data_IF_494756339042
#
_entry.id   IF_494756339042
#
_cell.length_a   1.000
_cell.length_b   1.000
_cell.length_c   1.000
_cell.angle_alpha   90.00
_cell.angle_beta   90.00
_cell.angle_gamma   90.00
#
_symmetry.space_group_name_H-M   'P 1'
#
loop_
_entity.id
_entity.type
_entity.pdbx_description
1 polymer ?
#
# COMPACT_ATOMS: atom_id res chain seq x y z
N UNK A 1 10.33 8.93 -9.35
CA UNK A 1 10.35 7.25 -9.53
C UNK A 1 10.81 7.26 -8.13
N UNK A 2 9.85 6.23 -7.38
CA UNK A 2 10.22 5.56 -6.20
C UNK A 2 10.43 4.40 -5.89
N UNK A 3 11.41 3.89 -5.11
CA UNK A 3 11.40 2.24 -4.87
C UNK A 3 10.69 2.25 -3.69
N UNK A 4 8.81 1.50 -3.82
CA UNK A 4 8.95 1.50 -2.78
C UNK A 4 8.92 0.71 -1.93
N UNK A 5 9.23 0.70 -0.55
CA UNK A 5 9.91 -0.81 0.96
C UNK A 5 8.61 -1.03 1.84
N UNK A 6 8.01 -0.34 1.99
CA UNK A 6 6.97 -0.40 2.91
C UNK A 6 5.75 0.10 2.87
N UNK A 7 4.70 -0.22 3.69
CA UNK A 7 3.19 0.65 4.53
C UNK A 7 3.05 0.47 5.41
N UNK A 8 2.23 1.80 6.00
CA UNK A 8 1.50 1.21 7.22
C UNK A 8 -0.32 1.53 6.59
N UNK A 9 -1.09 0.86 7.24
CA UNK A 9 -2.49 0.97 7.46
C UNK A 9 -2.86 1.26 8.68
N UNK A 10 -4.22 1.94 8.50
CA UNK A 10 -4.60 2.70 9.48
C UNK A 10 -6.31 2.42 8.99
N UNK A 11 -7.32 1.61 9.86
CA UNK A 11 -8.94 2.06 9.75
C UNK A 11 -9.37 3.24 10.49
N UNK A 12 -10.42 3.36 10.00
CA UNK A 12 -11.04 4.48 10.04
C UNK A 12 -12.25 4.84 11.18
N UNK A 13 -11.98 5.62 12.31
CA UNK A 13 -12.90 5.65 13.64
C UNK A 13 -14.04 6.79 13.57
N UNK A 14 -13.77 7.29 12.43
CA UNK A 14 -14.83 8.96 12.48
C UNK A 14 -15.86 8.75 11.42
N UNK A 15 -15.76 6.86 10.78
CA UNK A 15 -17.17 6.78 9.71
C UNK A 15 -17.92 6.61 10.18
N UNK A 16 -18.65 7.56 10.89
CA UNK A 16 -20.31 7.69 11.30
C UNK A 16 -20.25 6.69 12.91
N UNK A 17 -21.47 6.05 13.36
CA UNK A 17 -21.75 5.07 14.56
C UNK A 17 -20.28 4.12 14.24
N UNK A 18 -20.08 4.08 13.40
CA UNK A 18 -20.01 2.19 12.91
C UNK A 18 -17.85 2.57 12.70
N UNK A 19 -17.32 2.67 13.66
CA UNK A 19 -15.66 2.14 13.16
C UNK A 19 -15.45 1.21 12.04
N UNK A 20 -15.03 1.78 11.14
CA UNK A 20 -14.46 0.73 9.78
C UNK A 20 -13.21 0.34 9.06
N UNK A 21 -12.48 -0.83 9.25
CA UNK A 21 -11.33 -0.75 8.74
C UNK A 21 -10.93 -2.00 7.39
N UNK A 22 -9.97 -1.85 7.26
CA UNK A 22 -9.64 -2.97 6.03
C UNK A 22 -8.92 -3.86 6.65
N UNK A 23 -8.70 -5.25 6.49
CA UNK A 23 -8.24 -6.02 6.80
C UNK A 23 -7.73 -7.00 6.36
N UNK A 24 -7.94 -7.39 4.87
CA UNK A 24 -6.52 -7.47 3.30
C UNK A 24 -6.98 -6.51 2.47
N UNK A 25 -5.70 -6.77 2.24
CA UNK A 25 -5.51 -5.74 0.70
C UNK A 25 -4.09 -6.32 -0.20
N UNK A 26 -4.50 -6.01 -1.22
CA UNK A 26 -3.26 -6.27 -2.51
C UNK A 26 -2.66 -4.62 -3.05
N UNK A 27 -1.50 -4.59 -2.91
CA UNK A 27 -0.50 -3.17 -3.53
C UNK A 27 0.16 -3.50 -4.96
N UNK A 28 -0.20 -2.45 -6.21
CA UNK A 28 0.31 -2.41 -7.03
C UNK A 28 1.06 -1.43 -7.30
N UNK A 29 2.27 -1.26 -7.71
CA UNK A 29 3.38 -0.33 -8.06
C UNK A 29 3.52 -0.56 -9.87
N UNK A 30 3.37 0.96 -10.19
CA UNK A 30 3.79 1.09 -11.51
C UNK A 30 4.79 2.33 -12.36
N UNK A 31 5.42 2.53 -12.88
CA UNK A 31 6.12 3.70 -13.36
C UNK A 31 4.91 4.40 -14.19
N UNK A 32 4.10 3.91 -15.00
CA UNK A 32 2.98 4.64 -15.95
C UNK A 32 2.03 4.42 -14.88
N UNK A 33 0.95 5.39 -15.71
CA UNK A 33 -0.30 5.50 -15.27
C UNK A 33 -1.50 4.62 -15.50
N UNK A 34 -1.47 3.72 -17.00
CA UNK A 34 -2.68 2.92 -17.40
C UNK A 34 -2.44 1.55 -17.18
N UNK A 35 -0.36 1.53 -16.79
CA UNK A 35 -0.08 -0.20 -17.35
C UNK A 35 -0.40 -0.85 -15.99
N UNK A 36 -0.99 -1.66 -15.80
CA UNK A 36 -1.41 -2.33 -14.57
C UNK A 36 -1.49 -4.00 -14.53
N UNK A 37 -0.63 -4.69 -15.01
CA UNK A 37 -0.26 -5.69 -14.96
C UNK A 37 -0.12 -7.01 -13.81
N UNK A 38 -0.25 -8.17 -14.03
CA UNK A 38 -0.32 -8.89 -12.58
C UNK A 38 1.49 -8.92 -11.90
N UNK A 39 2.81 -8.75 -12.76
CA UNK A 39 3.54 -8.18 -12.05
C UNK A 39 3.74 -6.73 -11.61
N UNK A 40 3.15 -5.87 -11.29
CA UNK A 40 2.87 -5.00 -10.76
C UNK A 40 2.45 -4.96 -9.70
N UNK A 41 1.95 -6.48 -9.19
CA UNK A 41 2.09 -6.46 -7.31
C UNK A 41 2.63 -6.64 -6.87
N UNK A 42 3.03 -6.22 -5.39
CA UNK A 42 4.33 -6.57 -4.47
C UNK A 42 4.25 -7.87 -3.93
N UNK A 43 3.21 -8.75 -3.26
CA UNK A 43 2.86 -9.60 -3.17
C UNK A 43 1.46 -9.97 -3.48
N UNK A 44 1.11 -11.00 -2.84
CA UNK A 44 -0.69 -12.12 -2.94
C UNK A 44 -1.77 -10.98 -2.39
N UNK A 45 -1.13 -10.70 -0.81
CA UNK A 45 -1.81 -10.26 0.27
C UNK A 45 -1.53 -10.07 1.03
N UNK A 46 -1.79 -8.60 1.81
CA UNK A 46 -1.33 -7.70 2.61
C UNK A 46 -2.04 -8.23 4.23
N UNK A 47 -1.74 -8.50 5.16
CA UNK A 47 -2.88 -7.88 6.27
C UNK A 47 -2.68 -6.44 7.02
N UNK A 48 -3.91 -6.58 6.94
CA UNK A 48 -4.21 -4.89 7.08
C UNK A 48 -4.63 -4.68 8.90
N UNK A 49 -5.46 -4.04 8.85
CA UNK A 49 -5.67 -3.50 10.66
C UNK A 49 -6.37 -4.34 10.89
N UNK A 50 -6.21 -4.84 12.56
CA UNK A 50 -7.46 -5.53 13.39
C UNK A 50 -8.44 -4.44 14.24
N UNK A 51 -8.46 -3.42 14.20
CA UNK A 51 -9.44 -2.48 14.12
C UNK A 51 -9.37 -0.64 14.20
N UNK A 52 -10.60 -0.21 13.75
CA UNK A 52 -10.49 1.23 13.25
C UNK A 52 -9.70 2.16 14.17
N UNK A 53 -9.16 1.80 15.20
CA UNK A 53 -8.17 2.34 16.40
C UNK A 53 -7.14 2.17 16.62
N UNK A 54 -6.46 0.95 16.15
CA UNK A 54 -5.36 0.28 16.20
C UNK A 54 -4.35 1.07 15.70
N UNK A 55 -2.97 0.70 16.25
CA UNK A 55 -2.03 1.30 15.98
C UNK A 55 -1.85 0.89 14.36
N UNK A 56 -1.42 2.07 13.70
CA UNK A 56 -0.67 1.83 12.31
C UNK A 56 0.15 0.37 11.76
N UNK A 57 -0.28 -0.42 11.11
CA UNK A 57 0.30 -1.75 10.61
C UNK A 57 1.13 -1.42 9.97
N UNK A 58 2.31 -1.64 10.26
CA UNK A 58 3.53 -1.58 9.12
C UNK A 58 3.91 -3.14 8.67
N UNK A 59 3.86 -3.11 7.09
CA UNK A 59 4.10 -4.08 6.33
C UNK A 59 5.11 -3.43 5.38
N UNK A 60 6.21 -4.33 5.52
CA UNK A 60 7.36 -4.46 4.57
C UNK A 60 7.36 -4.77 3.42
N UNK A 61 8.13 -4.39 2.31
CA UNK A 61 7.67 -4.97 1.02
C UNK A 61 9.20 -5.71 0.72
N UNK A 62 9.19 -6.80 1.15
CA UNK A 62 10.51 -7.51 0.71
C UNK A 62 11.22 -7.88 -0.75
N UNK A 63 9.86 -8.00 -1.78
CA UNK A 63 10.17 -7.38 -3.20
C UNK A 63 9.78 -5.86 -3.37
N UNK A 64 11.12 -5.37 -3.55
CA UNK A 64 10.79 -3.73 -3.67
C UNK A 64 10.19 -3.32 -4.99
N UNK A 65 9.57 -2.58 -5.41
CA UNK A 65 8.93 -2.28 -7.00
C UNK A 65 8.80 -0.85 -6.99
N UNK A 66 9.87 -0.23 -8.49
CA UNK A 66 10.14 0.90 -8.85
C UNK A 66 8.91 1.37 -9.49
N UNK A 67 8.31 2.56 -9.21
CA UNK A 67 7.31 3.09 -9.50
C UNK A 67 7.08 4.87 -9.44
N UNK A 68 5.86 5.23 -9.98
CA UNK A 68 5.42 6.61 -9.64
C UNK A 68 3.87 6.25 -9.06
N UNK A 69 3.48 5.18 -9.86
CA UNK A 69 1.99 5.14 -9.14
C UNK A 69 1.85 3.98 -8.09
N UNK A 70 1.07 3.98 -7.35
CA UNK A 70 0.85 2.93 -6.40
C UNK A 70 -0.58 2.96 -6.04
N UNK A 71 -1.31 1.88 -6.34
CA UNK A 71 -2.76 1.60 -6.39
C UNK A 71 -2.38 0.48 -5.13
N UNK A 72 -3.74 0.63 -4.39
CA UNK A 72 -4.15 0.16 -3.04
C UNK A 72 -5.57 -0.64 -2.93
N UNK A 73 -5.73 -2.28 -3.43
CA UNK A 73 -6.66 -2.91 -3.61
C UNK A 73 -7.31 -3.30 -1.93
N UNK A 74 -8.27 -2.98 -1.94
CA UNK A 74 -8.60 -3.98 -0.23
C UNK A 74 -9.29 -4.92 -0.77
N UNK A 75 -9.21 -6.08 0.15
CA UNK A 75 -10.08 -7.34 -0.56
C UNK A 75 -10.52 -7.72 0.69
N UNK A 76 -10.31 -7.92 1.90
CA UNK A 76 -11.40 -7.83 2.95
C UNK A 76 -11.41 -6.75 3.98
N UNK A 77 -13.15 -6.59 4.47
CA UNK A 77 -13.26 -5.34 5.20
C UNK A 77 -13.85 -5.62 6.74
N UNK A 78 -14.12 -5.03 7.74
CA UNK A 78 -14.78 -5.38 8.37
C UNK A 78 -15.80 -3.63 8.76
N UNK A 79 -17.39 -4.47 8.22
CA UNK A 79 -17.89 -3.46 7.82
C UNK A 79 -17.92 -2.46 6.47
N UNK A 80 -17.26 -1.41 6.48
CA UNK A 80 -16.91 -0.87 5.08
C UNK A 80 -15.91 -0.70 5.32
N UNK A 81 -15.50 -0.71 3.47
CA UNK A 81 -13.91 -0.54 3.20
C UNK A 81 -13.81 1.43 3.96
N UNK A 82 -12.48 0.76 4.76
CA UNK A 82 -12.00 2.58 5.28
C UNK A 82 -10.60 2.38 5.22
N UNK A 83 -9.44 2.78 4.61
CA UNK A 83 -8.29 2.55 4.92
C UNK A 83 -7.73 4.34 5.37
N UNK A 84 -6.67 4.28 6.17
CA UNK A 84 -5.43 5.68 5.93
C UNK A 84 -4.65 4.63 5.74
N UNK A 85 -3.76 5.29 4.82
CA UNK A 85 -2.34 4.84 4.43
C UNK A 85 -1.39 6.16 4.59
N UNK A 86 0.05 5.73 4.81
CA UNK A 86 1.30 5.92 4.44
C UNK A 86 2.05 4.95 3.62
N UNK A 87 2.75 5.59 2.53
CA UNK A 87 3.86 4.71 1.94
C UNK A 87 5.57 5.15 1.76
N UNK A 88 5.81 4.17 1.94
CA UNK A 88 7.06 4.25 2.58
C UNK A 88 8.36 4.09 1.60
N UNK A 89 9.19 4.85 0.74
CA UNK A 89 10.17 4.58 -0.36
C UNK A 89 11.18 5.53 -0.33
N UNK A 90 12.21 5.04 -1.07
CA UNK A 90 13.14 6.28 -1.72
C UNK A 90 13.32 6.78 -2.98
N UNK A 91 13.60 7.62 -3.10
CA UNK A 91 13.87 8.36 -4.33
C UNK A 91 14.75 7.97 -5.38
N UNK A 92 14.25 7.23 -6.29
CA UNK A 92 15.45 5.91 -7.09
C UNK A 92 15.94 7.52 -8.36
N UNK A 93 17.37 7.90 -7.85
CA UNK A 93 18.10 8.30 -8.62
C UNK A 93 18.57 7.34 -9.69
N UNK A 94 18.55 7.94 -10.91
CA UNK A 94 19.30 7.21 -12.00
C UNK A 94 20.84 8.17 -12.47
N UNK A 95 21.34 8.13 -11.34
CA UNK A 95 23.11 8.20 -12.14
C UNK A 95 23.61 7.03 -13.28
N UNK A 96 23.31 7.86 -14.56
CA UNK A 96 23.80 7.07 -15.49
C UNK A 96 25.36 7.80 -15.26
N UNK A 97 26.23 6.85 -14.73
CA UNK A 97 27.80 7.28 -14.88
C UNK A 97 28.74 6.01 -15.89
N UNK A 98 29.22 7.39 -16.85
CA UNK A 98 29.62 6.84 -18.04
C UNK A 98 30.85 6.12 -17.44
N UNK A 99 31.52 5.20 -17.80
CA UNK A 99 32.46 4.44 -17.16
C UNK A 99 34.00 4.69 -18.32
#
# INVERSE_FOLDING_TARGET
MHLVCGFEIQGCVAMGPHPSWVTRYRVQVSPEKDYWDDWNFIKPEFYGSTSASAKPVYSEAKERKLGQYVRIYPVASEKRICMKVEVYGYAFETRCMIV
#
